data_IF_522693815948
#
_entry.id   IF_522693815948
#
_cell.length_a   1.000
_cell.length_b   1.000
_cell.length_c   1.000
_cell.angle_alpha   90.00
_cell.angle_beta   90.00
_cell.angle_gamma   90.00
#
_symmetry.space_group_name_H-M   'P 1'
#
loop_
_entity.id
_entity.type
_entity.pdbx_description
1 polymer ?
#
# COMPACT_ATOMS: atom_id res chain seq x y z
N UNK A 1 6.71 5.26 21.90
CA UNK A 1 6.95 6.04 20.41
C UNK A 1 6.64 4.78 19.26
N UNK A 2 5.43 4.45 19.10
CA UNK A 2 5.15 3.69 18.15
C UNK A 2 3.97 4.03 17.30
N UNK A 3 5.01 4.80 15.97
CA UNK A 3 3.90 5.70 15.26
C UNK A 3 4.33 5.47 14.13
N UNK A 4 3.88 5.27 12.89
CA UNK A 4 4.11 4.78 11.54
C UNK A 4 4.03 6.50 10.69
N UNK A 5 3.49 8.03 11.39
CA UNK A 5 3.86 9.13 11.01
C UNK A 5 5.08 9.19 10.38
N UNK A 6 5.15 9.81 9.17
CA UNK A 6 6.23 10.26 7.98
C UNK A 6 7.25 9.01 7.75
N UNK A 7 7.10 7.63 8.15
CA UNK A 7 7.51 6.19 7.84
C UNK A 7 6.81 5.69 6.48
N UNK A 8 8.05 5.45 5.18
CA UNK A 8 7.92 4.90 4.37
C UNK A 8 7.67 3.49 4.27
N UNK A 9 6.06 2.86 4.36
CA UNK A 9 5.60 1.37 4.29
C UNK A 9 5.62 1.18 2.53
N UNK A 10 6.06 -0.03 2.29
CA UNK A 10 5.83 -0.42 1.08
C UNK A 10 4.61 -1.55 1.23
N UNK A 11 3.73 -1.25 0.37
CA UNK A 11 2.50 -2.07 -0.46
C UNK A 11 3.00 -2.80 -1.20
N UNK A 12 2.94 -4.00 -1.37
CA UNK A 12 2.95 -5.35 -1.94
C UNK A 12 0.92 -6.20 -2.09
N UNK A 13 1.07 -5.69 -3.28
CA UNK A 13 -0.50 -6.07 -3.72
C UNK A 13 -1.56 -4.92 -3.90
N UNK A 14 -2.22 -4.65 -4.47
CA UNK A 14 -3.34 -4.18 -4.45
C UNK A 14 -5.03 -4.64 -5.12
N UNK A 15 -4.73 -5.53 -5.66
CA UNK A 15 -6.14 -6.60 -6.62
C UNK A 15 -6.38 -7.14 -5.52
N UNK A 16 -7.39 -7.52 -5.46
CA UNK A 16 -8.61 -7.98 -4.09
C UNK A 16 -8.15 -9.58 -4.49
N UNK A 17 -7.80 -10.42 -4.99
CA UNK A 17 -6.84 -11.38 -5.51
C UNK A 17 -5.54 -11.53 -6.27
N UNK A 18 -5.20 -12.35 -6.30
CA UNK A 18 -3.54 -12.73 -7.52
C UNK A 18 -4.90 -12.78 -8.76
N UNK A 19 -3.81 -12.79 -9.89
CA UNK A 19 -4.29 -13.40 -11.46
C UNK A 19 -5.22 -12.30 -12.04
N UNK A 20 -5.72 -11.10 -11.35
CA UNK A 20 -7.07 -10.19 -11.78
C UNK A 20 -6.36 -8.91 -11.44
N UNK A 21 -6.23 -7.60 -12.25
CA UNK A 21 -6.22 -5.93 -12.01
C UNK A 21 -7.65 -5.68 -11.73
N UNK A 22 -8.79 -6.45 -11.03
CA UNK A 22 -9.81 -6.28 -10.35
C UNK A 22 -9.29 -5.50 -8.97
N UNK A 23 -9.97 -4.70 -8.34
CA UNK A 23 -9.80 -3.49 -7.20
C UNK A 23 -11.11 -3.65 -6.48
N UNK A 24 -11.94 -3.92 -6.39
CA UNK A 24 -13.55 -3.92 -6.09
C UNK A 24 -13.21 -4.65 -4.89
N UNK A 25 -13.82 -4.24 -4.27
CA UNK A 25 -13.67 -4.81 -2.30
C UNK A 25 -12.24 -5.01 -1.92
N UNK A 26 -11.38 -4.84 -2.66
CA UNK A 26 -9.71 -5.05 -1.86
C UNK A 26 -9.69 -4.03 -0.76
N UNK A 27 -9.02 -5.42 0.32
CA UNK A 27 -8.86 -5.26 1.30
C UNK A 27 -7.81 -3.74 1.41
N UNK A 28 -6.83 -3.96 0.12
CA UNK A 28 -5.62 -3.19 0.31
C UNK A 28 -5.99 -1.42 0.20
N UNK A 29 -7.25 -1.28 0.02
CA UNK A 29 -7.87 -0.13 0.27
C UNK A 29 -8.04 0.41 1.40
N UNK A 30 -8.58 -0.42 2.35
CA UNK A 30 -8.83 0.17 4.10
C UNK A 30 -7.57 -0.48 4.44
N UNK A 31 -6.13 -0.51 4.25
CA UNK A 31 -5.23 -0.99 4.56
C UNK A 31 -4.43 0.49 4.31
N UNK A 32 -4.41 1.21 2.97
CA UNK A 32 -3.69 2.46 2.73
C UNK A 32 -4.60 3.32 3.33
N UNK A 33 -6.05 3.47 3.13
CA UNK A 33 -6.71 4.33 3.98
C UNK A 33 -5.54 4.52 5.19
N UNK A 34 -6.01 3.56 6.33
CA UNK A 34 -5.59 3.68 7.17
C UNK A 34 -4.50 3.87 8.02
N UNK A 35 -3.63 3.26 7.13
CA UNK A 35 -1.62 3.77 7.10
C UNK A 35 -1.60 5.58 6.90
N UNK A 36 -2.30 6.04 5.88
CA UNK A 36 -2.37 7.22 5.19
C UNK A 36 -2.75 8.35 6.31
N UNK A 37 -4.31 7.85 6.96
CA UNK A 37 -4.58 8.17 8.20
C UNK A 37 -3.77 8.51 9.44
N UNK A 38 -3.14 7.60 9.42
CA UNK A 38 -1.86 7.63 10.47
C UNK A 38 -0.75 8.47 10.02
N UNK A 39 -0.92 8.89 8.37
CA UNK A 39 0.12 9.92 8.45
C UNK A 39 1.60 9.04 7.40
N UNK A 40 1.64 7.90 7.19
CA UNK A 40 2.43 6.90 6.56
C UNK A 40 2.70 7.69 5.17
N UNK A 41 4.01 7.07 4.49
CA UNK A 41 3.96 7.29 3.36
C UNK A 41 4.07 6.04 2.37
N UNK A 42 3.38 5.72 1.68
CA UNK A 42 3.15 4.37 0.75
C UNK A 42 3.73 4.46 -0.37
N UNK A 43 4.72 3.19 -0.40
CA UNK A 43 4.92 2.84 -1.83
C UNK A 43 4.13 1.38 -2.45
N UNK A 44 3.51 2.01 -3.50
CA UNK A 44 2.24 0.41 -3.63
C UNK A 44 3.28 0.00 -5.19
N UNK A 45 3.45 -1.54 -5.10
CA UNK A 45 3.52 -2.18 -6.21
C UNK A 45 2.57 -3.33 -6.53
N UNK A 46 2.01 -3.33 -7.63
CA UNK A 46 0.48 -4.34 -8.22
C UNK A 46 1.35 -5.13 -9.54
N UNK A 47 1.61 -6.17 -9.75
CA UNK A 47 1.43 -6.43 -11.39
C UNK A 47 0.49 -6.03 -12.13
N UNK A 48 -0.58 -5.84 -12.05
CA UNK A 48 -2.03 -5.86 -12.62
C UNK A 48 -2.78 -4.78 -12.57
N UNK A 49 -2.27 -3.82 -11.33
CA UNK A 49 -3.17 -2.52 -11.23
C UNK A 49 -2.58 -1.66 -11.69
N UNK A 50 -2.99 -0.31 -12.67
CA UNK A 50 -2.11 0.36 -12.95
C UNK A 50 -2.57 1.47 -11.98
N UNK A 51 -1.48 2.73 -12.17
CA UNK A 51 -1.34 4.08 -10.87
C UNK A 51 -2.62 4.25 -11.05
N UNK A 52 -3.18 4.90 -12.51
CA UNK A 52 -4.38 5.83 -11.92
C UNK A 52 -5.66 4.67 -11.61
N UNK A 53 -5.64 3.73 -11.74
CA UNK A 53 -7.17 3.01 -10.89
C UNK A 53 -6.60 3.33 -9.10
N UNK A 54 -5.26 2.92 -9.07
CA UNK A 54 -4.81 3.00 -7.40
C UNK A 54 -5.07 4.27 -7.16
N UNK A 55 -5.11 5.38 -7.73
CA UNK A 55 -4.93 6.49 -7.58
C UNK A 55 -6.70 7.25 -7.42
N UNK A 56 -7.34 6.76 -8.47
CA UNK A 56 -8.56 6.99 -8.09
C UNK A 56 -9.39 6.33 -7.15
N UNK A 57 -9.13 4.84 -6.51
CA UNK A 57 -9.33 3.75 -5.57
C UNK A 57 -9.43 4.47 -4.73
N UNK A 58 -8.19 5.06 -4.36
CA UNK A 58 -7.91 6.15 -2.68
C UNK A 58 -8.13 7.17 -2.52
N UNK A 59 -8.45 8.01 -4.01
CA UNK A 59 -9.33 9.22 -3.35
C UNK A 59 -10.61 9.10 -3.58
N UNK A 60 -11.38 7.92 -3.76
CA UNK A 60 -12.76 7.93 -3.74
C UNK A 60 -13.09 7.43 -2.39
N UNK A 61 -14.06 8.20 -1.46
CA UNK A 61 -14.37 8.08 -0.11
C UNK A 61 -15.48 6.68 -0.59
N UNK A 62 -15.43 5.61 0.53
CA UNK A 62 -16.01 4.35 -0.04
C UNK A 62 -17.03 4.87 0.83
N UNK A 63 -18.18 4.36 -0.31
CA UNK A 63 -19.58 4.99 -0.43
C UNK A 63 -20.34 4.28 1.41
N UNK A 64 -20.74 4.83 2.34
CA UNK A 64 -21.27 4.70 3.48
C UNK A 64 -22.46 3.43 3.72
N UNK A 65 -22.28 2.44 2.55
CA UNK A 65 -23.17 0.96 3.13
C UNK A 65 -22.66 0.05 3.65
N UNK A 66 -20.98 0.09 3.60
CA UNK A 66 -20.46 -1.73 3.41
C UNK A 66 -19.83 -1.35 4.98
N UNK A 67 -19.57 0.07 5.59
CA UNK A 67 -18.15 -0.34 6.66
C UNK A 67 -18.36 1.13 7.39
N UNK A 68 -19.04 0.88 8.72
CA UNK A 68 -19.53 2.03 9.71
C UNK A 68 -18.81 2.10 10.46
N UNK A 69 -17.47 2.73 9.65
CA UNK A 69 -16.27 3.62 10.80
C UNK A 69 -15.84 4.76 10.09
N UNK A 70 -15.57 5.57 10.68
CA UNK A 70 -14.72 6.72 10.82
C UNK A 70 -13.72 6.76 10.61
N UNK A 71 -13.59 7.00 8.67
CA UNK A 71 -12.15 7.30 7.99
C UNK A 71 -12.83 8.72 7.78
N UNK A 72 -12.52 9.76 8.28
CA UNK A 72 -12.62 11.25 7.96
C UNK A 72 -12.17 11.39 6.09
N UNK A 73 -12.66 12.09 5.47
CA UNK A 73 -12.65 12.77 4.03
C UNK A 73 -10.87 12.82 3.87
N UNK A 74 -10.42 11.79 3.07
CA UNK A 74 -8.75 12.31 2.83
C UNK A 74 -8.84 13.61 2.41
N UNK A 75 -7.69 14.28 3.13
CA UNK A 75 -7.45 15.43 2.73
C UNK A 75 -6.74 15.39 1.22
N UNK A 76 -6.42 15.96 0.66
CA UNK A 76 -5.66 16.41 -0.96
C UNK A 76 -4.32 16.12 -0.63
N UNK A 77 -3.82 16.35 0.75
CA UNK A 77 -2.39 16.26 0.56
C UNK A 77 -1.92 15.16 1.12
N UNK A 78 -3.32 13.96 2.18
CA UNK A 78 -2.43 12.71 2.06
C UNK A 78 -2.38 11.13 0.59
N UNK A 79 -2.81 12.08 -0.66
CA UNK A 79 -2.75 11.58 -2.13
C UNK A 79 -1.42 11.64 -2.74
N UNK A 80 -0.66 12.92 -1.81
CA UNK A 80 0.84 13.38 -2.05
C UNK A 80 1.80 12.41 -1.43
N UNK A 81 1.59 11.57 -0.42
CA UNK A 81 2.07 10.31 0.27
C UNK A 81 2.20 9.13 -0.13
N UNK A 82 1.30 9.11 -1.34
CA UNK A 82 1.47 7.57 -2.45
C UNK A 82 2.27 7.44 -3.50
N UNK A 83 3.28 6.61 -3.33
CA UNK A 83 3.80 6.74 -4.66
C UNK A 83 3.81 5.39 -5.79
N UNK A 84 3.05 4.81 -6.68
CA UNK A 84 3.44 3.68 -7.04
C UNK A 84 4.47 2.95 -8.36
N UNK A 85 4.98 2.35 -8.14
CA UNK A 85 6.18 1.73 -8.62
C UNK A 85 6.31 0.70 -9.32
N UNK A 86 7.15 0.19 -10.15
CA UNK A 86 7.29 -0.96 -11.02
C UNK A 86 7.51 -2.28 -10.24
N UNK A 87 8.12 -2.33 -9.37
CA UNK A 87 8.60 -3.15 -8.73
C UNK A 87 8.73 -3.31 -7.41
N UNK A 88 8.78 -4.91 -6.43
CA UNK A 88 8.76 -5.16 -5.41
C UNK A 88 9.90 -4.56 -4.67
N UNK A 89 11.22 -4.47 -5.13
CA UNK A 89 12.50 -3.86 -4.63
C UNK A 89 12.57 -2.41 -4.12
N UNK A 90 12.11 -1.85 -6.00
CA UNK A 90 11.37 0.00 -5.38
C UNK A 90 10.42 0.20 -4.17
N UNK A 91 9.35 -0.96 -4.29
CA UNK A 91 8.62 -0.20 -3.25
C UNK A 91 9.12 -0.22 -1.92
N UNK A 92 9.98 -1.30 -1.44
CA UNK A 92 10.72 -1.67 -0.29
C UNK A 92 11.71 -0.84 -0.10
N UNK A 93 12.35 -0.45 -0.78
CA UNK A 93 13.59 0.31 -0.67
C UNK A 93 13.61 1.84 0.17
N UNK A 94 13.98 1.81 0.93
CA UNK A 94 13.96 2.54 2.09
C UNK A 94 12.83 2.57 2.94
N UNK A 95 11.97 1.78 2.99
CA UNK A 95 10.84 1.53 3.31
C UNK A 95 11.28 1.08 4.67
N UNK A 96 10.36 1.13 6.04
CA UNK A 96 10.21 0.71 7.12
C UNK A 96 9.32 -0.61 7.66
N UNK A 97 8.38 -0.99 6.69
CA UNK A 97 7.65 -2.45 6.88
C UNK A 97 7.40 -2.42 5.12
N UNK A 98 7.13 -4.03 5.28
CA UNK A 98 6.83 -4.17 3.96
C UNK A 98 5.35 -5.21 4.23
N UNK A 99 4.25 -4.23 3.54
CA UNK A 99 2.82 -4.92 3.93
C UNK A 99 2.33 -6.00 2.53
N UNK A 100 2.48 -7.14 3.17
CA UNK A 100 2.12 -7.81 1.59
C UNK A 100 0.07 -8.11 1.80
N UNK A 101 -0.49 -7.39 0.63
CA UNK A 101 -2.01 -7.55 0.81
C UNK A 101 -2.09 -8.55 -0.08
N UNK A 102 -1.79 -8.99 -0.74
CA UNK A 102 -2.46 -9.74 -1.99
C UNK A 102 -1.28 -10.91 -2.52
N UNK A 103 -1.86 -12.21 -2.82
CA UNK A 103 -1.12 -12.86 -2.68
C UNK A 103 -0.45 -13.26 -3.97
N UNK A 104 -0.08 -12.66 -4.68
CA UNK A 104 0.88 -12.82 -6.02
C UNK A 104 1.97 -14.04 -5.58
N UNK A 105 1.83 -14.59 -7.08
CA UNK A 105 2.78 -15.90 -6.80
C UNK A 105 4.42 -15.26 -6.77
N UNK A 106 4.41 -14.41 -7.59
CA UNK A 106 6.15 -13.53 -7.45
C UNK A 106 6.48 -13.23 -6.20
N UNK A 107 5.47 -12.67 -5.28
CA UNK A 107 6.01 -12.17 -4.16
C UNK A 107 6.11 -13.54 -2.74
N UNK A 108 5.93 -14.41 -3.05
CA UNK A 108 7.11 -15.91 -2.90
C UNK A 108 8.74 -16.28 -2.84
N UNK A 109 8.61 -16.12 -4.03
CA UNK A 109 10.21 -15.81 -4.74
C UNK A 109 11.04 -14.58 -4.76
N UNK A 110 10.80 -13.21 -4.20
CA UNK A 110 11.55 -12.36 -3.75
C UNK A 110 12.55 -12.55 -3.00
N UNK A 111 14.12 -11.86 -3.23
CA UNK A 111 15.11 -12.14 -2.67
C UNK A 111 14.42 -10.99 -1.42
N UNK A 112 14.28 -11.84 -0.28
CA UNK A 112 13.78 -10.85 0.88
C UNK A 112 15.35 -10.62 1.41
N UNK A 113 16.40 -11.25 1.43
CA UNK A 113 17.54 -10.52 1.92
C UNK A 113 18.33 -9.85 1.26
N UNK A 114 18.10 -8.97 -0.22
CA UNK A 114 17.78 -8.12 -0.74
C UNK A 114 17.30 -6.87 0.02
N UNK A 115 15.73 -7.03 0.13
CA UNK A 115 14.70 -6.10 0.31
C UNK A 115 15.24 -5.91 1.73
N UNK A 116 15.68 -6.56 2.69
CA UNK A 116 15.78 -6.64 3.99
C UNK A 116 17.01 -5.61 4.57
N UNK A 117 18.10 -5.88 3.12
CA UNK A 117 19.46 -5.01 3.45
C UNK A 117 19.20 -3.84 2.82
N UNK A 118 18.21 -3.45 2.20
CA UNK A 118 17.71 -1.93 1.39
C UNK A 118 16.89 -1.40 2.27
N UNK A 119 15.83 -1.78 3.42
CA UNK A 119 14.97 -1.43 4.25
C UNK A 119 15.83 -0.41 5.65
N UNK A 120 14.64 0.76 5.78
CA UNK A 120 15.05 0.87 7.08
C UNK A 120 15.59 0.36 8.21
N UNK A 121 16.75 0.18 9.20
CA UNK A 121 16.42 -0.18 10.90
C UNK A 121 15.70 0.15 11.89
N UNK A 122 15.30 -0.66 12.57
CA UNK A 122 14.96 -1.96 11.78
C UNK A 122 13.98 -2.31 11.53
N UNK A 123 13.56 -3.25 10.49
CA UNK A 123 12.88 -3.10 9.38
C UNK A 123 11.98 -4.66 9.99
N UNK A 124 10.57 -3.96 9.23
CA UNK A 124 9.24 -4.85 9.50
C UNK A 124 8.34 -5.35 8.45
#
# INVERSE_FOLDING_TARGET
FNTVSGKKIAILGFAFKKDTGDTRETPAIDVCKGLLGDKAILSIYDPQVTEDQIQRDLSMNKFDWDHPAHLQPMSPSAIKQVTVVWDAYEAAKDAHGVCIVTEWDEFRNLDYQRIYDNMQKPAF
#
